data_IF_889038165702
#
_entry.id   IF_889038165702
#
_cell.length_a   1.000
_cell.length_b   1.000
_cell.length_c   1.000
_cell.angle_alpha   90.00
_cell.angle_beta   90.00
_cell.angle_gamma   90.00
#
_symmetry.space_group_name_H-M   'P 1'
#
loop_
_entity.id
_entity.type
_entity.pdbx_description
1 polymer ?
#
# COMPACT_ATOMS: atom_id res chain seq x y z
N UNK A 1 26.81 21.19 0.61
CA UNK A 1 26.06 19.64 0.44
C UNK A 1 24.63 19.33 0.74
N UNK A 2 23.85 20.42 0.51
CA UNK A 2 22.18 19.51 0.83
C UNK A 2 21.34 19.34 -0.15
N UNK A 3 22.14 19.75 -1.74
CA UNK A 3 20.97 19.32 -2.98
C UNK A 3 21.03 18.09 -2.81
N UNK A 4 22.20 17.27 -3.02
CA UNK A 4 22.10 15.76 -2.95
C UNK A 4 20.92 15.34 -1.97
N UNK A 5 21.15 15.34 -0.71
CA UNK A 5 20.61 14.82 0.61
C UNK A 5 19.00 14.81 0.45
N UNK A 6 18.53 16.16 -0.71
CA UNK A 6 17.44 16.46 -0.68
C UNK A 6 16.53 15.93 -2.04
N UNK A 7 17.32 15.59 -2.92
CA UNK A 7 16.98 14.76 -3.91
C UNK A 7 17.16 12.85 -3.95
N UNK A 8 17.92 12.40 -3.69
CA UNK A 8 18.07 11.27 -2.91
C UNK A 8 16.88 11.02 -1.80
N UNK A 9 16.45 11.96 -0.78
CA UNK A 9 15.50 11.81 0.06
C UNK A 9 14.24 11.64 -0.59
N UNK A 10 14.63 12.37 -2.12
CA UNK A 10 12.92 12.64 -2.98
C UNK A 10 12.69 11.23 -3.56
N UNK A 11 13.74 10.40 -4.11
CA UNK A 11 13.51 8.97 -4.85
C UNK A 11 13.60 8.11 -4.29
N UNK A 12 13.79 7.83 -2.77
CA UNK A 12 13.89 7.24 -1.76
C UNK A 12 12.09 7.13 -1.57
N UNK A 13 11.42 7.44 -1.57
CA UNK A 13 10.41 7.96 -1.10
C UNK A 13 9.33 7.71 -2.08
N UNK A 14 10.20 8.10 -3.47
CA UNK A 14 9.31 7.67 -4.48
C UNK A 14 9.55 5.95 -5.25
N UNK A 15 10.07 5.46 -4.60
CA UNK A 15 10.88 3.91 -4.32
C UNK A 15 9.43 3.45 -3.60
N UNK A 16 9.31 3.61 -2.70
CA UNK A 16 8.26 3.71 -1.46
C UNK A 16 7.47 3.88 -1.95
N UNK A 17 6.53 4.81 -3.42
CA UNK A 17 5.21 4.97 -3.71
C UNK A 17 5.18 4.04 -4.56
N UNK A 18 5.90 3.39 -5.46
CA UNK A 18 6.10 2.79 -6.51
C UNK A 18 5.90 1.39 -6.04
N UNK A 19 6.58 1.12 -4.84
CA UNK A 19 6.29 -0.25 -4.06
C UNK A 19 4.78 -0.59 -3.49
N UNK A 20 4.27 0.77 -3.27
CA UNK A 20 3.36 0.63 -2.72
C UNK A 20 1.87 0.42 -3.68
N UNK A 21 2.13 1.37 -4.72
CA UNK A 21 1.75 0.42 -5.88
C UNK A 21 1.70 -0.93 -6.60
N UNK A 22 2.74 -1.40 -6.35
CA UNK A 22 3.07 -2.85 -6.16
C UNK A 22 2.24 -3.58 -5.02
N UNK A 23 2.24 -3.57 -4.43
CA UNK A 23 1.54 -3.72 -3.00
C UNK A 23 -0.27 -3.71 -3.45
N UNK A 24 -0.45 -3.25 -3.69
CA UNK A 24 -2.40 -3.12 -4.37
C UNK A 24 -2.41 -3.30 -5.58
N UNK A 25 -1.53 -3.80 -6.61
CA UNK A 25 -1.75 -4.48 -7.50
C UNK A 25 -1.61 -6.25 -6.97
N UNK A 26 -0.60 -6.97 -6.30
CA UNK A 26 -0.90 -7.70 -5.95
C UNK A 26 -2.09 -8.17 -4.86
N UNK A 27 -2.47 -7.22 -4.26
CA UNK A 27 -3.93 -7.18 -3.06
C UNK A 27 -4.96 -7.75 -3.93
N UNK A 28 -5.16 -6.72 -5.33
CA UNK A 28 -6.76 -6.34 -6.38
C UNK A 28 -6.57 -7.36 -7.65
N UNK A 29 -4.86 -7.91 -7.54
CA UNK A 29 -4.99 -8.79 -8.59
C UNK A 29 -4.95 -7.95 -10.18
N UNK A 30 -5.30 -6.55 -9.90
CA UNK A 30 -5.30 -5.84 -11.32
C UNK A 30 -3.59 -5.04 -11.95
N UNK A 31 -3.59 -4.74 -12.87
CA UNK A 31 -2.47 -3.70 -13.24
C UNK A 31 -2.81 -2.82 -12.86
N UNK A 32 -1.61 -1.87 -12.31
CA UNK A 32 -1.78 -0.06 -12.18
C UNK A 32 -1.93 0.59 -12.69
N UNK A 33 -2.00 0.61 -14.12
CA UNK A 33 -2.42 1.07 -15.39
C UNK A 33 -3.47 0.36 -16.01
N UNK A 34 -4.69 0.71 -16.08
CA UNK A 34 -5.91 -0.11 -16.90
C UNK A 34 -6.83 1.24 -16.89
N UNK A 35 -7.94 0.80 -17.40
CA UNK A 35 -9.09 1.84 -17.15
C UNK A 35 -9.91 1.26 -16.06
N UNK A 36 -9.40 1.90 -15.11
CA UNK A 36 -10.09 1.89 -13.36
C UNK A 36 -11.48 2.99 -14.09
N UNK A 37 -12.71 2.86 -14.38
CA UNK A 37 -13.77 2.77 -14.39
C UNK A 37 -13.97 3.59 -15.94
N UNK A 38 -14.64 4.76 -16.33
CA UNK A 38 -14.96 5.38 -17.37
C UNK A 38 -14.43 6.85 -17.11
N UNK A 39 -14.03 6.83 -15.85
CA UNK A 39 -12.78 8.51 -15.54
C UNK A 39 -11.63 8.20 -15.55
N UNK A 40 -10.82 7.04 -16.11
CA UNK A 40 -9.41 7.36 -16.17
C UNK A 40 -8.75 7.17 -15.03
N UNK A 41 -9.21 6.62 -13.92
CA UNK A 41 -8.90 6.93 -12.54
C UNK A 41 -7.26 6.00 -12.86
N UNK A 42 -6.39 6.36 -11.59
CA UNK A 42 -5.40 5.38 -11.06
C UNK A 42 -5.86 4.32 -10.19
N UNK A 43 -5.37 3.68 -10.54
CA UNK A 43 -5.47 2.23 -9.40
C UNK A 43 -5.31 2.61 -7.75
N UNK A 44 -4.39 3.87 -7.46
CA UNK A 44 -4.28 3.99 -6.08
C UNK A 44 -5.67 5.07 -5.32
N UNK A 45 -6.24 5.15 -6.78
CA UNK A 45 -7.39 6.68 -6.74
C UNK A 45 -8.95 5.65 -6.34
N UNK A 46 -9.26 4.95 -7.56
CA UNK A 46 -9.78 3.37 -7.65
C UNK A 46 -9.95 2.90 -6.09
N UNK A 47 -8.92 2.34 -5.96
CA UNK A 47 -9.15 1.51 -4.57
C UNK A 47 -9.64 2.66 -3.47
N UNK A 48 -8.93 3.97 -2.89
CA UNK A 48 -9.04 4.61 -1.92
C UNK A 48 -11.12 4.97 -2.43
N UNK A 49 -11.71 4.63 -3.51
CA UNK A 49 -12.65 5.18 -3.59
C UNK A 49 -13.50 4.22 -3.08
N UNK A 50 -13.08 2.56 -3.36
CA UNK A 50 -13.99 1.03 -3.11
C UNK A 50 -13.64 1.23 -1.58
N UNK A 51 -12.67 1.49 -0.79
CA UNK A 51 -12.30 1.61 0.73
C UNK A 51 -12.90 2.16 1.02
N UNK A 52 -13.32 3.50 0.91
CA UNK A 52 -13.16 4.81 1.72
C UNK A 52 -11.59 4.95 2.66
N UNK A 53 -10.57 4.41 2.09
CA UNK A 53 -9.47 4.64 3.00
C UNK A 53 -9.76 3.41 3.87
N UNK A 54 -10.45 2.82 4.59
CA UNK A 54 -10.54 1.67 5.22
C UNK A 54 -10.39 0.02 5.51
N UNK A 55 -9.13 -0.18 5.89
CA UNK A 55 -8.85 -1.30 5.78
C UNK A 55 -10.46 -2.41 5.80
N UNK A 56 -10.85 -2.27 7.28
CA UNK A 56 -12.26 -3.16 6.74
C UNK A 56 -13.11 -3.38 5.42
N UNK A 57 -13.05 -2.59 4.63
CA UNK A 57 -12.82 -2.68 3.18
C UNK A 57 -12.76 -3.84 2.30
N UNK A 58 -11.06 -4.05 2.84
CA UNK A 58 -10.40 -4.90 1.89
C UNK A 58 -10.65 -5.78 1.39
N UNK A 59 -12.02 -6.25 1.74
CA UNK A 59 -12.84 -7.64 1.11
C UNK A 59 -13.51 -7.25 -0.20
N UNK A 60 -13.66 -6.22 -0.41
CA UNK A 60 -14.11 -5.72 -1.76
C UNK A 60 -13.69 -5.58 -2.82
N UNK A 61 -12.02 -5.13 -2.88
CA UNK A 61 -11.15 -5.24 -3.94
C UNK A 61 -10.57 -6.54 -3.93
N UNK A 62 -10.32 -7.43 -2.52
CA UNK A 62 -9.27 -8.31 -2.81
C UNK A 62 -9.12 -8.97 -4.08
N UNK A 63 -8.74 -9.86 -4.78
CA UNK A 63 -8.68 -10.72 -5.95
C UNK A 63 -8.85 -12.01 -5.08
N UNK A 64 -9.88 -12.75 -6.06
CA UNK A 64 -10.79 -13.84 -5.81
C UNK A 64 -9.49 -15.08 -5.47
N UNK A 65 -8.54 -15.04 -6.15
CA UNK A 65 -7.22 -16.42 -6.21
C UNK A 65 -6.62 -15.90 -4.75
N UNK A 66 -6.66 -15.29 -3.89
CA UNK A 66 -6.33 -14.88 -2.51
C UNK A 66 -7.11 -15.59 -1.69
N UNK A 67 -8.42 -15.97 -1.65
CA UNK A 67 -9.20 -16.90 -1.07
C UNK A 67 -8.57 -17.54 0.19
N UNK A 68 -7.36 -18.11 0.30
CA UNK A 68 -6.30 -19.59 1.24
C UNK A 68 -5.34 -18.34 1.97
N UNK A 69 -5.49 -16.82 1.90
CA UNK A 69 -4.69 -15.79 2.48
C UNK A 69 -5.74 -15.64 3.51
N UNK A 70 -5.18 -15.53 4.89
CA UNK A 70 -6.05 -14.76 6.03
C UNK A 70 -6.26 -13.57 6.21
N UNK A 71 -7.40 -13.01 5.83
CA UNK A 71 -8.10 -11.45 5.50
C UNK A 71 -7.40 -10.57 5.92
N UNK A 72 -6.47 -10.83 7.75
CA UNK A 72 -6.06 -10.13 8.78
C UNK A 72 -4.71 -9.70 8.21
N UNK A 73 -4.18 -11.15 7.62
CA UNK A 73 -3.00 -10.60 6.43
C UNK A 73 -3.14 -9.53 5.57
N UNK A 74 -4.20 -9.83 4.47
CA UNK A 74 -4.38 -8.97 3.50
C UNK A 74 -4.71 -7.58 3.74
N UNK A 75 -5.57 -7.33 5.14
CA UNK A 75 -5.61 -6.02 5.44
C UNK A 75 -4.68 -5.17 6.11
N UNK A 76 -3.65 -6.47 6.49
CA UNK A 76 -2.24 -5.38 7.25
C UNK A 76 -1.94 -5.43 5.56
N UNK A 77 -1.37 -5.63 5.00
CA UNK A 77 -0.68 -5.19 3.91
C UNK A 77 -1.55 -4.51 3.07
N UNK A 78 -2.32 -3.98 3.14
CA UNK A 78 -3.11 -3.43 2.42
C UNK A 78 -2.88 -2.04 3.30
N UNK A 79 -2.84 -1.85 4.60
CA UNK A 79 -2.71 -0.67 5.62
C UNK A 79 -1.38 -0.14 5.46
N UNK A 80 -0.08 -0.79 5.05
CA UNK A 80 1.17 -1.16 4.48
C UNK A 80 1.58 -0.19 2.93
N UNK A 81 0.49 -0.79 2.46
CA UNK A 81 0.19 -0.34 0.93
C UNK A 81 -0.09 1.78 0.87
N UNK A 82 -1.55 1.39 1.36
CA UNK A 82 -1.98 3.09 2.28
C UNK A 82 -0.75 4.07 2.62
N UNK A 83 -0.11 3.45 3.27
CA UNK A 83 0.69 4.45 4.25
C UNK A 83 1.93 4.89 2.87
N UNK A 84 2.30 4.09 2.19
CA UNK A 84 3.40 3.88 0.98
C UNK A 84 2.87 4.72 -0.14
N UNK A 85 1.67 5.00 0.01
CA UNK A 85 0.87 5.24 -1.34
C UNK A 85 0.52 6.93 -1.02
N UNK A 86 0.94 7.02 0.52
CA UNK A 86 0.62 8.58 0.56
C UNK A 86 1.25 9.59 -0.36
N UNK A 87 0.00 10.80 -0.61
CA UNK A 87 0.04 11.71 -1.12
C UNK A 87 1.33 13.06 -1.10
N UNK A 88 1.59 12.83 0.24
CA UNK A 88 2.64 13.77 0.64
C UNK A 88 3.87 12.98 1.34
N UNK A 89 5.26 12.97 0.53
CA UNK A 89 6.30 12.24 0.44
C UNK A 89 7.04 11.95 1.92
N UNK A 90 6.64 12.94 2.28
CA UNK A 90 7.16 13.02 4.10
C UNK A 90 6.56 11.94 4.96
N UNK A 91 5.07 12.16 4.57
CA UNK A 91 4.27 10.97 5.57
C UNK A 91 4.43 9.14 5.13
N UNK A 92 5.40 9.66 3.99
CA UNK A 92 5.11 7.96 3.82
C UNK A 92 6.41 7.15 4.50
N UNK A 93 6.16 6.13 4.69
CA UNK A 93 7.64 5.45 5.55
C UNK A 93 8.72 5.34 4.94
N UNK A 94 9.35 4.92 5.58
CA UNK A 94 11.20 4.41 5.03
C UNK A 94 10.98 2.99 4.44
N UNK A 95 11.78 2.56 3.19
CA UNK A 95 11.63 1.37 3.07
C UNK A 95 12.01 0.42 4.15
N UNK A 96 12.62 0.77 5.22
CA UNK A 96 13.10 -0.29 6.17
C UNK A 96 11.62 -0.69 7.23
N UNK A 97 11.03 0.22 7.63
CA UNK A 97 9.98 0.33 8.21
C UNK A 97 8.79 -0.37 7.11
N UNK A 98 9.06 -0.09 5.78
CA UNK A 98 7.98 -1.27 5.16
C UNK A 98 8.02 -2.98 5.48
N UNK A 99 9.47 -3.13 5.41
CA UNK A 99 10.04 -4.45 5.82
C UNK A 99 9.46 -4.77 7.13
N UNK A 100 9.64 -3.72 8.07
CA UNK A 100 9.17 -4.01 9.34
C UNK A 100 7.97 -4.41 9.39
N UNK A 101 7.20 -3.94 8.96
CA UNK A 101 5.59 -3.35 9.26
C UNK A 101 5.30 -5.22 8.38
N UNK A 102 5.55 -5.74 6.90
CA UNK A 102 5.15 -6.56 6.38
C UNK A 102 5.24 -7.79 7.08
N UNK A 103 6.55 -7.73 7.83
CA UNK A 103 6.96 -8.89 8.79
C UNK A 103 6.16 -9.02 9.81
N UNK A 104 5.73 -7.91 10.23
CA UNK A 104 4.62 -8.29 11.41
C UNK A 104 3.13 -9.03 11.01
N UNK A 105 2.83 -8.25 9.34
CA UNK A 105 1.66 -8.98 9.30
C UNK A 105 1.66 -10.29 8.91
N UNK A 106 2.75 -11.06 9.44
CA UNK A 106 2.69 -12.41 9.14
C UNK A 106 2.34 -13.62 10.62
N UNK A 107 2.76 -12.68 11.56
CA UNK A 107 2.95 -12.65 13.31
C UNK A 107 0.93 -12.70 13.69
N UNK A 108 0.71 -13.67 13.65
CA UNK A 108 -0.91 -13.55 14.16
C UNK A 108 -1.19 -12.83 16.13
N UNK A 109 -0.12 -11.68 16.58
CA UNK A 109 -0.61 -11.29 17.51
C UNK A 109 0.31 -10.02 18.08
N UNK A 110 0.69 -9.10 17.34
CA UNK A 110 1.83 -8.25 17.48
C UNK A 110 1.33 -6.65 17.72
N UNK A 111 0.42 -6.04 17.12
CA UNK A 111 -0.06 -5.21 17.35
C UNK A 111 -0.94 -5.10 18.63
N UNK A 112 -0.16 -4.52 19.95
CA UNK A 112 -0.50 -4.29 20.93
C UNK A 112 0.79 -2.94 21.22
N UNK A 113 0.38 -2.25 20.43
CA UNK A 113 0.61 -0.53 20.92
C UNK A 113 0.29 -0.07 22.03
N UNK A 114 0.95 -0.13 23.08
CA UNK A 114 0.32 1.20 23.87
C UNK A 114 0.75 2.10 24.13
#
# INVERSE_FOLDING_TARGET
MKKYAYTLKVDEKSDVYSFGVVLLELITGRRPVGNFGEDGLDIVQWIMMQTNGNKEMVMKILDERLHHIPLTEAKQVFFVAKLCVHEHSVERPTMREVVEMLAQAKQPNTFRMQ
#
